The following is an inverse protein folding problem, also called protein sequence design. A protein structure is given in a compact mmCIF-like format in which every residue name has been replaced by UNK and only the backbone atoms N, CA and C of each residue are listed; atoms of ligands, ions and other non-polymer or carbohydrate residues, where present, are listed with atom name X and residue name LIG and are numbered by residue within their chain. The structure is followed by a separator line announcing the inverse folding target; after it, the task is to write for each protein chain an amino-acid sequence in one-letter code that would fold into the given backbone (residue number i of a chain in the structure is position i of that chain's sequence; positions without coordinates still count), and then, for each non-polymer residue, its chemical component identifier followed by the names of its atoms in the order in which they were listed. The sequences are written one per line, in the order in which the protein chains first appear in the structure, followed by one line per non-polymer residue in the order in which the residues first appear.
data_IF_337943296359
#
_entry.id   IF_337943296359
#
_cell.length_a   1.000
_cell.length_b   1.000
_cell.length_c   1.000
_cell.angle_alpha   90.00
_cell.angle_beta   90.00
_cell.angle_gamma   90.00
#
_symmetry.space_group_name_H-M   'P 1'
#
loop_
_entity.id
_entity.type
_entity.pdbx_description
1 polymer ?
#
# COMPACT_ATOMS: atom_id res chain seq x y z
N UNK A 1 4.46 26.33 -13.58
CA UNK A 1 3.64 25.04 -13.35
C UNK A 1 3.76 24.67 -11.63
N UNK A 2 2.97 25.03 -10.56
CA UNK A 2 3.53 24.23 -9.30
C UNK A 2 2.80 22.51 -9.65
N UNK A 3 3.43 21.87 -9.84
CA UNK A 3 3.19 20.32 -9.28
C UNK A 3 2.10 20.36 -8.07
N UNK A 4 1.12 20.32 -7.85
CA UNK A 4 0.43 20.37 -6.94
C UNK A 4 0.91 18.31 -6.12
N UNK A 5 1.56 19.04 -5.42
CA UNK A 5 2.02 17.53 -4.18
C UNK A 5 1.01 16.44 -4.19
N UNK A 6 1.48 15.37 -4.43
CA UNK A 6 0.40 14.31 -4.17
C UNK A 6 0.46 14.32 -2.80
N UNK A 7 -1.16 13.99 -2.79
CA UNK A 7 -1.35 13.31 -1.17
C UNK A 7 -1.12 12.42 -1.16
N UNK A 8 -0.49 12.31 0.52
CA UNK A 8 0.14 10.71 0.84
C UNK A 8 -0.71 10.80 2.10
N UNK A 9 -1.04 9.51 2.65
CA UNK A 9 -1.08 8.90 3.62
C UNK A 9 0.02 7.88 4.12
N UNK A 10 0.13 8.24 5.60
CA UNK A 10 1.61 7.65 6.41
C UNK A 10 0.35 6.23 7.12
N UNK A 11 0.86 4.88 6.88
CA UNK A 11 0.23 3.85 8.01
C UNK A 11 1.17 2.69 7.91
N UNK A 12 1.06 1.82 9.05
CA UNK A 12 1.82 0.58 9.35
C UNK A 12 0.62 -0.62 8.68
N UNK A 13 1.92 -1.09 8.19
CA UNK A 13 0.99 -2.60 7.38
C UNK A 13 0.72 -3.13 8.45
N UNK A 14 -0.59 -4.49 8.06
CA UNK A 14 -0.93 -5.30 8.81
C UNK A 14 0.36 -6.38 9.06
N UNK A 15 -0.02 -7.39 9.86
CA UNK A 15 0.87 -8.26 9.98
C UNK A 15 1.79 -9.50 9.06
N UNK A 16 1.05 -10.09 8.10
CA UNK A 16 1.46 -9.94 6.65
C UNK A 16 1.85 -9.29 5.44
N UNK A 17 1.23 -8.08 5.96
CA UNK A 17 2.28 -6.77 4.96
C UNK A 17 1.00 -6.88 3.88
N UNK A 18 1.90 -5.97 2.81
CA UNK A 18 1.09 -5.25 1.62
C UNK A 18 2.31 -6.11 0.70
N UNK A 19 0.97 -6.58 -0.55
CA UNK A 19 2.18 -6.86 -1.49
C UNK A 19 2.25 -5.91 -2.46
N UNK A 20 3.34 -5.73 -3.12
CA UNK A 20 3.85 -5.18 -4.66
C UNK A 20 4.35 -5.86 -5.64
N UNK A 21 3.76 -5.08 -6.64
CA UNK A 21 4.58 -5.24 -8.07
C UNK A 21 5.75 -6.51 -8.29
N UNK A 22 6.31 -5.55 -7.60
CA UNK A 22 7.58 -5.25 -8.30
C UNK A 22 9.09 -5.97 -7.13
N UNK A 23 8.35 -5.73 -5.32
CA UNK A 23 9.27 -6.62 -4.56
C UNK A 23 8.98 -7.79 -3.51
N UNK A 24 7.93 -7.86 -3.73
CA UNK A 24 6.73 -8.95 -3.20
C UNK A 24 6.10 -8.03 -2.10
N UNK A 25 6.36 -8.77 -0.42
CA UNK A 25 5.35 -8.23 0.31
C UNK A 25 6.39 -7.01 1.28
N UNK A 26 6.03 -5.76 1.21
CA UNK A 26 6.91 -4.76 2.32
C UNK A 26 5.53 -4.63 3.74
N UNK A 27 6.41 -4.45 4.36
CA UNK A 27 5.80 -4.71 6.10
C UNK A 27 6.86 -3.57 6.69
N UNK A 28 5.84 -2.71 8.02
CA UNK A 28 6.36 -1.66 8.54
C UNK A 28 5.96 -0.10 8.39
N UNK A 29 5.92 0.57 8.82
CA UNK A 29 5.91 1.61 8.56
C UNK A 29 6.10 2.11 6.99
N UNK A 30 4.78 2.75 6.45
CA UNK A 30 5.32 3.13 4.80
C UNK A 30 4.22 4.23 4.51
N UNK A 31 4.58 5.02 3.27
CA UNK A 31 3.78 6.10 3.07
C UNK A 31 2.65 5.55 1.75
N UNK A 32 2.03 5.57 1.21
CA UNK A 32 1.03 5.57 -0.06
C UNK A 32 0.38 7.28 -0.63
N UNK A 33 0.31 6.73 -2.12
CA UNK A 33 -0.18 7.86 -2.88
C UNK A 33 -0.70 7.34 -3.82
N UNK A 34 -1.54 7.68 -4.46
CA UNK A 34 -2.66 7.61 -6.10
C UNK A 34 -1.56 8.52 -6.97
N UNK A 35 -0.99 7.69 -7.98
CA UNK A 35 -0.41 8.76 -8.47
C UNK A 35 -1.02 8.04 -10.35
N UNK A 36 -1.92 8.70 -10.48
CA UNK A 36 -2.71 8.55 -11.52
C UNK A 36 -3.87 7.46 -11.15
N UNK A 37 -3.69 6.09 -11.95
CA UNK A 37 -4.51 5.21 -11.39
C UNK A 37 -3.63 4.03 -10.66
N UNK A 38 -2.48 4.17 -10.17
CA UNK A 38 -1.76 3.28 -9.85
C UNK A 38 -1.76 3.84 -8.24
N UNK A 39 -1.42 2.65 -7.12
CA UNK A 39 -1.41 2.94 -6.02
C UNK A 39 0.59 2.74 -5.95
N UNK A 40 1.01 4.14 -5.19
CA UNK A 40 2.37 3.63 -4.99
C UNK A 40 2.27 3.82 -3.46
N UNK A 41 3.69 3.27 -3.43
CA UNK A 41 4.02 2.94 -1.76
C UNK A 41 5.28 2.87 -1.63
N UNK A 42 5.67 3.34 -0.24
CA UNK A 42 7.52 2.92 -0.02
C UNK A 42 7.18 2.87 1.45
N UNK A 43 8.66 2.41 1.29
CA UNK A 43 9.01 2.91 3.45
C UNK A 43 8.68 4.03 3.92
N UNK A 44 8.64 4.69 4.95
CA UNK A 44 8.46 5.84 5.49
C UNK A 44 9.59 6.12 5.67
N UNK A 45 9.93 7.25 4.93
CA UNK A 45 11.03 8.41 4.14
C UNK A 45 11.99 7.91 3.08
N UNK A 46 11.59 6.75 2.87
CA UNK A 46 12.73 6.12 1.27
C UNK A 46 12.31 6.85 0.05
N UNK A 47 13.47 6.56 -0.56
CA UNK A 47 13.09 7.30 -2.15
C UNK A 47 12.67 6.34 -3.08
N UNK A 48 12.80 4.87 -2.66
CA UNK A 48 12.73 3.74 -3.53
C UNK A 48 11.03 3.96 -3.25
N UNK A 49 10.26 3.41 -4.69
CA UNK A 49 8.57 3.57 -4.77
C UNK A 49 8.38 2.20 -5.68
N UNK A 50 7.26 1.64 -5.28
CA UNK A 50 6.63 0.63 -5.56
C UNK A 50 5.27 0.28 -5.91
N UNK A 51 4.80 -0.43 -6.42
CA UNK A 51 3.01 -0.34 -6.82
C UNK A 51 2.40 -1.32 -6.34
N UNK A 52 1.65 -1.11 -5.22
CA UNK A 52 0.78 -1.87 -4.79
C UNK A 52 -0.36 -2.62 -5.43
N UNK A 53 -0.86 -1.74 -6.39
CA UNK A 53 -2.12 -2.34 -7.45
C UNK A 53 -2.60 -1.07 -8.25
N UNK A 54 -3.44 -1.55 -9.01
CA UNK A 54 -4.26 0.03 -10.09
C UNK A 54 -5.56 0.43 -8.85
N UNK A 55 -6.02 1.50 -8.83
CA UNK A 55 -7.07 1.94 -8.75
C UNK A 55 -7.65 2.96 -9.58
N UNK A 56 -9.03 2.51 -9.71
CA UNK A 56 -9.41 3.35 -11.22
C UNK A 56 -10.64 4.42 -10.56
N UNK A 57 -11.11 4.08 -9.41
CA UNK A 57 -12.20 4.98 -8.81
C UNK A 57 -12.16 4.70 -7.28
N UNK A 58 -11.33 4.30 -6.75
CA UNK A 58 -11.05 4.36 -5.45
C UNK A 58 -10.46 5.56 -4.58
N UNK A 59 -10.96 6.28 -3.76
CA UNK A 59 -10.23 7.70 -2.86
C UNK A 59 -8.89 6.74 -2.28
N UNK A 60 -7.28 7.74 -1.88
CA UNK A 60 -6.77 7.03 -1.22
C UNK A 60 -7.15 7.07 0.34
N UNK A 61 -7.85 7.47 0.29
CA UNK A 61 -8.92 6.73 2.05
C UNK A 61 -9.57 5.49 2.05
N UNK A 62 -9.99 5.15 0.67
CA UNK A 62 -10.61 3.77 0.77
C UNK A 62 -9.47 2.81 0.23
N UNK A 63 -8.41 2.92 -0.08
CA UNK A 63 -6.76 2.38 -0.42
C UNK A 63 -6.53 2.16 0.68
N UNK A 64 -6.38 3.42 1.80
CA UNK A 64 -5.51 2.94 2.97
C UNK A 64 -6.25 2.06 3.92
N UNK A 65 -7.69 2.17 4.02
CA UNK A 65 -8.66 1.37 4.73
C UNK A 65 -8.39 -0.24 4.43
N UNK A 66 -8.77 -0.23 3.06
CA UNK A 66 -8.30 -1.84 2.90
C UNK A 66 -6.84 -2.32 3.30
N UNK A 67 -5.92 -1.41 2.55
CA UNK A 67 -4.09 -1.66 2.59
C UNK A 67 -4.06 -1.73 4.41
N UNK A 68 -4.85 -1.11 5.31
CA UNK A 68 -4.63 -1.57 6.99
C UNK A 68 -5.29 -2.97 7.17
N UNK A 69 -6.41 -3.28 6.63
CA UNK A 69 -6.98 -4.03 7.32
C UNK A 69 -6.42 -5.72 7.38
N UNK A 70 -6.38 -6.11 8.42
CA UNK A 70 -5.97 -7.53 8.48
C UNK A 70 -6.38 -8.69 7.62
N UNK A 71 -6.18 -9.58 6.78
CA UNK A 71 -6.73 -10.44 6.11
C UNK A 71 -6.83 -11.90 7.04
N UNK A 72 -6.20 -11.75 8.02
CA UNK A 72 -5.50 -12.65 9.36
C UNK A 72 -4.46 -13.82 8.59
N UNK A 73 -4.41 -14.84 9.25
CA UNK A 73 -3.82 -15.99 8.93
C UNK A 73 -4.51 -17.37 8.03
N UNK A 74 -3.43 -17.87 7.09
CA UNK A 74 -3.56 -19.18 6.65
C UNK A 74 -3.86 -20.39 7.44
N UNK A 75 -3.82 -21.44 6.59
CA UNK A 75 -4.55 -22.80 7.38
C UNK A 75 -3.50 -23.51 8.33
N UNK A 76 -1.99 -22.79 7.62
CA UNK A 76 -0.96 -23.13 8.17
C UNK A 76 -0.58 -22.07 9.40
N UNK A 77 -1.06 -21.23 9.81
CA UNK A 77 -1.09 -20.19 11.15
C UNK A 77 -0.16 -18.96 10.43
N UNK A 78 -0.18 -19.01 9.03
CA UNK A 78 1.21 -17.67 8.43
C UNK A 78 0.57 -16.65 8.36
N UNK A 79 1.00 -15.58 8.55
CA UNK A 79 0.11 -14.09 8.40
C UNK A 79 -0.49 -13.90 6.95
N UNK A 80 -1.48 -13.77 6.32
CA UNK A 80 -2.25 -13.22 5.31
C UNK A 80 -1.11 -11.86 4.57
N UNK A 81 -0.62 -11.75 3.45
CA UNK A 81 -0.50 -9.90 2.36
C UNK A 81 -1.74 -9.77 2.35
N UNK A 82 -1.94 -8.07 2.07
CA UNK A 82 -2.68 -7.43 1.65
C UNK A 82 -2.91 -7.30 -0.02
N UNK A 83 -2.97 -7.20 -0.67
CA UNK A 83 -3.23 -7.33 -2.24
C UNK A 83 -4.43 -6.49 -2.39
N UNK A 84 -4.28 -5.11 -3.14
CA UNK A 84 -5.17 -4.85 -3.96
C UNK A 84 -5.61 -5.36 -5.32
N UNK A 85 -7.00 -5.82 -5.08
CA UNK A 85 -7.61 -6.22 -6.37
C UNK A 85 -8.20 -4.89 -7.56
#
# INVERSE_FOLDING_TARGET
MSATKPTIAAFTTPPGGVMTKEVGTITGPVEAWIEGATVRIRYAGAADTYSAGDVSTRTLQQVVDELTTDPGIDEYGNPRYVELA
#
